data_IF_090042955762
#
_entry.id   IF_090042955762
#
_cell.length_a   1.000
_cell.length_b   1.000
_cell.length_c   1.000
_cell.angle_alpha   90.00
_cell.angle_beta   90.00
_cell.angle_gamma   90.00
#
_symmetry.space_group_name_H-M   'P 1'
#
loop_
_entity.id
_entity.type
_entity.pdbx_description
1 polymer ?
#
# COMPACT_ATOMS: atom_id res chain seq x y z
N UNK A 1 -9.09 -18.21 8.07
CA UNK A 1 -8.80 -18.10 9.62
C UNK A 1 -7.57 -17.31 9.36
N UNK A 2 -7.67 -16.23 9.67
CA UNK A 2 -6.10 -15.74 9.71
C UNK A 2 -5.57 -15.65 11.24
N UNK A 3 -4.23 -16.12 11.33
CA UNK A 3 -3.80 -15.91 12.91
C UNK A 3 -3.69 -15.04 12.82
N UNK A 4 -3.63 -14.53 14.15
CA UNK A 4 -2.83 -12.54 14.29
C UNK A 4 -1.73 -13.48 15.06
N UNK A 5 -0.42 -13.48 13.87
CA UNK A 5 0.84 -13.78 14.19
C UNK A 5 1.30 -12.18 14.29
N UNK A 6 1.96 -12.14 15.34
CA UNK A 6 2.61 -11.08 15.84
C UNK A 6 4.12 -10.95 15.30
N UNK A 7 4.54 -9.60 14.70
CA UNK A 7 5.53 -9.35 14.49
C UNK A 7 6.76 -10.18 14.62
N UNK A 8 6.82 -10.36 15.73
CA UNK A 8 8.21 -11.53 15.71
C UNK A 8 8.02 -12.97 15.13
N UNK A 9 6.84 -13.69 15.20
CA UNK A 9 6.51 -14.67 15.13
C UNK A 9 6.58 -14.26 13.62
N UNK A 10 6.30 -13.68 12.52
CA UNK A 10 6.37 -13.40 10.84
C UNK A 10 8.17 -13.17 10.70
N UNK A 11 8.60 -12.09 11.40
CA UNK A 11 10.37 -12.32 11.35
C UNK A 11 10.71 -13.62 11.27
N UNK A 12 10.68 -14.44 12.11
CA UNK A 12 10.89 -15.55 12.45
C UNK A 12 10.72 -16.80 11.31
N UNK A 13 9.63 -16.22 10.85
CA UNK A 13 9.12 -17.03 9.56
C UNK A 13 9.83 -17.12 8.64
N UNK A 14 10.20 -15.74 8.40
CA UNK A 14 10.72 -14.78 7.25
C UNK A 14 12.28 -15.39 7.41
N UNK A 15 13.10 -15.42 8.42
CA UNK A 15 14.31 -15.76 8.34
C UNK A 15 14.59 -17.92 8.25
N UNK A 16 13.45 -18.30 8.46
CA UNK A 16 13.62 -19.44 8.05
C UNK A 16 13.24 -20.09 6.28
N UNK A 17 12.96 -18.83 5.72
CA UNK A 17 13.14 -18.82 4.13
C UNK A 17 14.69 -19.55 3.45
N UNK A 18 14.58 -19.64 2.41
CA UNK A 18 16.26 -19.50 1.51
C UNK A 18 16.46 -18.29 1.56
N UNK A 19 18.16 -17.55 1.52
CA UNK A 19 18.00 -16.72 1.19
C UNK A 19 17.71 -15.87 -0.14
N UNK A 20 16.98 -16.11 -0.93
CA UNK A 20 16.84 -15.95 -2.22
C UNK A 20 15.29 -16.01 -2.46
N UNK A 21 14.57 -16.84 -1.58
CA UNK A 21 13.53 -16.47 -0.97
C UNK A 21 13.29 -14.97 -0.48
N UNK A 22 13.93 -15.14 0.59
CA UNK A 22 14.47 -13.63 1.64
C UNK A 22 14.47 -12.34 0.49
N UNK A 23 15.55 -12.23 -0.45
CA UNK A 23 15.39 -11.48 -1.42
C UNK A 23 14.33 -10.94 -2.44
N UNK A 24 14.01 -12.15 -2.79
CA UNK A 24 12.28 -12.09 -3.39
C UNK A 24 11.16 -11.08 -3.01
N UNK A 25 11.34 -11.91 -1.29
CA UNK A 25 10.33 -11.04 -0.65
C UNK A 25 10.17 -9.89 -0.11
N UNK A 26 11.70 -9.60 -0.37
CA UNK A 26 12.14 -7.82 0.05
C UNK A 26 11.97 -7.09 -1.30
N UNK A 27 12.16 -7.65 -2.25
CA UNK A 27 11.69 -7.14 -3.62
C UNK A 27 9.75 -7.05 -3.95
N UNK A 28 9.66 -7.57 -3.58
CA UNK A 28 7.94 -7.45 -3.94
C UNK A 28 7.29 -6.57 -2.79
N UNK A 29 7.51 -6.71 -1.78
CA UNK A 29 7.18 -5.85 -0.26
C UNK A 29 7.70 -4.27 -0.75
N UNK A 30 8.66 -4.22 -1.53
CA UNK A 30 9.25 -2.41 -1.76
C UNK A 30 8.44 -2.07 -2.69
N UNK A 31 8.23 -2.74 -3.32
CA UNK A 31 7.26 -2.34 -4.88
C UNK A 31 6.12 -2.20 -4.21
N UNK A 32 5.38 -2.95 -3.86
CA UNK A 32 3.92 -3.38 -2.94
C UNK A 32 3.77 -1.49 -2.27
N UNK A 33 4.85 -1.11 -1.40
CA UNK A 33 5.01 -0.35 -0.46
C UNK A 33 4.91 0.88 -1.26
N UNK A 34 6.18 0.93 -2.49
CA UNK A 34 6.41 2.49 -3.03
C UNK A 34 4.69 2.51 -4.00
N UNK A 35 4.17 1.46 -4.21
CA UNK A 35 2.90 1.66 -4.93
C UNK A 35 1.65 2.34 -4.03
N UNK A 36 1.66 2.02 -2.92
CA UNK A 36 0.93 2.56 -1.87
C UNK A 36 1.06 3.69 -1.63
N UNK A 37 2.67 4.54 -1.40
CA UNK A 37 3.01 5.58 -0.86
C UNK A 37 2.67 6.39 -2.03
N UNK A 38 2.21 6.04 -3.23
CA UNK A 38 2.65 7.21 -4.29
C UNK A 38 1.03 7.03 -4.63
N UNK A 39 0.12 5.95 -4.18
CA UNK A 39 -1.18 6.45 -4.02
C UNK A 39 -1.90 7.22 -2.98
N UNK A 40 -1.45 7.22 -1.64
CA UNK A 40 -1.72 7.83 -0.69
C UNK A 40 -0.87 9.34 -1.26
N UNK A 41 -0.53 9.92 -1.10
CA UNK A 41 0.39 10.72 -1.99
C UNK A 41 -0.62 11.62 -2.92
N UNK A 42 -1.09 10.74 -4.26
CA UNK A 42 -1.76 11.24 -4.84
C UNK A 42 -3.60 11.52 -4.36
N UNK A 43 -4.07 10.56 -3.08
CA UNK A 43 -5.00 11.10 -3.19
C UNK A 43 -4.78 12.29 -2.27
N UNK A 44 -3.84 12.68 -1.44
CA UNK A 44 -3.58 13.97 -0.45
C UNK A 44 -3.32 14.75 -1.52
N UNK A 45 -2.68 14.75 -2.40
CA UNK A 45 -2.48 15.95 -3.36
C UNK A 45 -3.16 16.09 -4.43
N UNK A 46 -4.55 15.89 -4.09
CA UNK A 46 -5.84 16.39 -5.67
C UNK A 46 -6.94 16.15 -4.81
N UNK A 47 -7.00 16.73 -3.10
CA UNK A 47 -7.96 16.65 -2.20
C UNK A 47 -9.05 17.20 -2.79
N UNK A 48 -8.91 18.35 -3.54
CA UNK A 48 -9.81 19.41 -4.10
C UNK A 48 -10.42 19.19 -5.12
N UNK A 49 -10.10 17.54 -6.09
CA UNK A 49 -10.76 17.14 -7.02
C UNK A 49 -12.03 16.33 -6.46
N UNK A 50 -12.09 16.20 -4.83
CA UNK A 50 -13.30 15.75 -3.87
C UNK A 50 -14.20 16.83 -3.43
N UNK A 51 -13.68 17.90 -3.90
CA UNK A 51 -14.73 19.12 -3.24
C UNK A 51 -16.19 19.52 -4.43
N UNK A 52 -17.08 19.63 -3.72
CA UNK A 52 -18.33 19.61 -5.29
C UNK A 52 -18.37 20.70 -5.46
N UNK A 53 -17.30 21.98 -5.92
CA UNK A 53 -17.67 22.63 -6.17
C UNK A 53 -16.49 22.51 -7.78
N UNK A 54 -15.36 21.23 -7.24
CA UNK A 54 -14.63 21.11 -8.52
C UNK A 54 -15.29 19.94 -9.73
N UNK A 55 -16.51 19.79 -8.91
CA UNK A 55 -17.62 18.56 -10.07
C UNK A 55 -17.71 19.37 -10.93
N UNK A 56 -17.38 19.36 -12.16
CA UNK A 56 -17.72 19.67 -13.68
C UNK A 56 -18.64 19.02 -14.09
N UNK A 57 -19.38 17.51 -13.55
CA UNK A 57 -20.78 17.20 -13.69
C UNK A 57 -22.19 17.70 -13.18
N UNK A 58 -21.49 18.67 -11.88
CA UNK A 58 -22.41 19.79 -10.98
C UNK A 58 -22.64 20.84 -11.34
N UNK A 59 -22.99 20.90 -13.28
CA UNK A 59 -23.58 21.90 -13.66
C UNK A 59 -25.31 21.56 -13.41
N UNK A 60 -26.19 22.38 -12.51
CA UNK A 60 -27.55 22.03 -12.66
C UNK A 60 -28.05 22.82 -14.23
N UNK A 61 -28.70 22.69 -14.90
CA UNK A 61 -28.76 23.15 -16.19
C UNK A 61 -30.59 23.61 -16.16
#
# INVERSE_FOLDING_TARGET
MTSNLTIEEIKALIFQLPIQQQIILIEDLEERLETLTMMQLAETGFSEWNEPEEDIYNVEF
#
